data_IF_424083529644
#
_entry.id   IF_424083529644
#
_cell.length_a   1.000
_cell.length_b   1.000
_cell.length_c   1.000
_cell.angle_alpha   90.00
_cell.angle_beta   90.00
_cell.angle_gamma   90.00
#
_symmetry.space_group_name_H-M   'P 1'
#
loop_
_entity.id
_entity.type
_entity.pdbx_description
1 polymer ?
#
# COMPACT_ATOMS: atom_id res chain seq x y z
N UNK A 1 25.72 1.48 -1.94
CA UNK A 1 26.28 0.12 -2.44
C UNK A 1 24.70 0.12 -3.91
N UNK A 2 25.39 -0.13 -4.83
CA UNK A 2 24.52 -0.37 -5.66
C UNK A 2 23.62 -1.51 -5.51
N UNK A 3 22.13 -1.42 -5.52
CA UNK A 3 21.40 -2.76 -4.75
C UNK A 3 21.14 -3.99 -6.37
N UNK A 4 21.34 -3.75 -7.50
CA UNK A 4 21.09 -4.22 -8.88
C UNK A 4 22.45 -4.44 -9.56
N UNK A 5 23.49 -4.71 -10.42
CA UNK A 5 24.31 -5.40 -11.04
C UNK A 5 23.74 -4.95 -12.43
N UNK A 6 24.73 -4.50 -13.34
CA UNK A 6 24.53 -4.16 -15.10
C UNK A 6 24.24 -5.90 -15.58
N UNK A 7 25.67 -6.85 -14.80
CA UNK A 7 25.39 -8.20 -15.27
C UNK A 7 24.12 -8.64 -14.77
N UNK A 8 23.51 -8.83 -13.86
CA UNK A 8 21.65 -9.34 -13.32
C UNK A 8 21.08 -8.66 -13.94
N UNK A 9 21.27 -7.38 -14.68
CA UNK A 9 19.88 -6.53 -15.37
C UNK A 9 19.84 -7.57 -17.15
N UNK A 10 21.17 -7.77 -17.19
CA UNK A 10 21.33 -8.23 -18.47
C UNK A 10 20.61 -9.53 -18.65
N UNK A 11 21.11 -10.17 -17.82
CA UNK A 11 20.85 -12.09 -17.65
C UNK A 11 19.31 -11.99 -17.87
N UNK A 12 18.61 -11.20 -17.24
CA UNK A 12 17.43 -10.82 -16.76
C UNK A 12 16.50 -10.18 -18.06
N UNK A 13 17.25 -10.10 -19.09
CA UNK A 13 16.83 -9.14 -20.13
C UNK A 13 15.69 -8.02 -20.00
N UNK A 14 16.18 -6.95 -19.10
CA UNK A 14 15.80 -5.98 -18.54
C UNK A 14 16.12 -4.39 -20.12
N UNK A 15 17.37 -5.34 -20.52
CA UNK A 15 17.37 -4.01 -22.12
C UNK A 15 16.70 -4.25 -22.79
N UNK A 16 15.72 -5.15 -23.56
CA UNK A 16 14.89 -5.11 -24.54
C UNK A 16 13.99 -4.51 -23.91
N UNK A 17 13.68 -3.56 -25.05
CA UNK A 17 12.38 -2.95 -25.14
C UNK A 17 11.45 -3.23 -26.26
N UNK A 18 10.46 -2.10 -26.80
CA UNK A 18 9.26 -2.58 -27.49
C UNK A 18 9.95 -2.46 -29.16
N UNK A 19 9.02 -2.79 -30.21
CA UNK A 19 9.51 -2.37 -31.80
C UNK A 19 9.93 -0.80 -31.99
N UNK A 20 10.33 -0.40 -32.48
CA UNK A 20 10.38 0.99 -33.22
C UNK A 20 9.14 1.54 -33.32
N UNK A 21 8.20 0.49 -33.55
CA UNK A 21 7.17 0.94 -34.33
C UNK A 21 6.03 1.93 -33.30
N UNK A 22 6.04 1.36 -31.96
CA UNK A 22 5.29 1.43 -31.01
C UNK A 22 5.69 2.17 -29.60
N UNK A 23 7.30 2.66 -29.99
CA UNK A 23 8.09 3.68 -28.88
C UNK A 23 7.25 4.94 -29.03
N UNK A 24 8.00 5.68 -27.27
CA UNK A 24 7.39 7.25 -27.32
C UNK A 24 8.67 7.75 -27.15
N UNK A 25 8.63 8.75 -28.11
CA UNK A 25 9.70 9.78 -28.04
C UNK A 25 10.00 10.03 -26.46
N UNK A 26 9.35 10.41 -25.76
CA UNK A 26 9.76 10.80 -24.31
C UNK A 26 11.04 9.90 -24.00
N UNK A 27 10.74 8.51 -24.39
CA UNK A 27 11.59 7.43 -24.02
C UNK A 27 12.95 7.79 -24.66
N UNK A 28 13.30 8.60 -25.42
CA UNK A 28 14.59 8.87 -26.20
C UNK A 28 15.84 8.92 -24.70
N UNK A 29 16.01 9.25 -24.24
CA UNK A 29 16.77 9.54 -22.99
C UNK A 29 17.45 8.05 -22.42
N UNK A 30 16.52 7.48 -22.66
CA UNK A 30 16.80 5.87 -21.93
C UNK A 30 17.43 5.31 -22.54
N UNK A 31 16.89 4.97 -24.34
CA UNK A 31 16.98 4.98 -25.11
C UNK A 31 18.45 4.62 -25.39
N UNK A 32 18.92 3.09 -25.61
CA UNK A 32 21.09 2.94 -25.92
C UNK A 32 20.87 2.83 -27.74
N UNK A 33 20.27 2.16 -28.14
CA UNK A 33 20.45 1.93 -29.52
C UNK A 33 19.26 0.99 -29.72
N UNK A 34 18.81 0.90 -31.15
CA UNK A 34 18.12 0.30 -31.82
C UNK A 34 18.61 -1.20 -32.48
N UNK A 35 18.82 -2.28 -32.14
CA UNK A 35 18.62 -3.47 -33.17
C UNK A 35 17.87 -4.20 -33.64
N UNK A 36 17.37 -4.91 -34.65
CA UNK A 36 16.98 -5.41 -35.05
C UNK A 36 15.07 -5.30 -34.87
N UNK A 37 14.83 -3.35 -35.44
CA UNK A 37 13.82 -2.90 -34.92
C UNK A 37 13.09 -3.02 -33.82
N UNK A 38 13.85 -3.26 -32.76
CA UNK A 38 13.66 -3.39 -31.07
C UNK A 38 14.45 -1.97 -30.91
N UNK A 39 13.89 -1.89 -29.53
CA UNK A 39 14.67 -0.55 -28.97
C UNK A 39 15.32 -1.17 -27.64
N UNK A 40 16.79 -0.86 -27.43
CA UNK A 40 17.44 -1.48 -26.43
C UNK A 40 17.83 -0.40 -25.51
N UNK A 41 17.11 -0.34 -23.86
CA UNK A 41 17.62 0.23 -22.97
C UNK A 41 18.36 0.91 -22.47
N UNK A 42 18.97 1.50 -22.14
CA UNK A 42 20.33 1.91 -21.24
C UNK A 42 20.32 1.34 -19.68
N UNK A 43 20.80 0.33 -19.32
CA UNK A 43 21.10 -0.53 -18.21
C UNK A 43 21.51 0.60 -17.39
N UNK A 44 23.00 1.11 -17.72
CA UNK A 44 22.98 1.97 -16.58
C UNK A 44 22.58 3.07 -16.07
N UNK A 45 21.36 3.93 -17.09
CA UNK A 45 20.75 4.37 -16.37
C UNK A 45 19.61 3.91 -15.18
N UNK A 46 19.19 2.70 -16.34
CA UNK A 46 18.38 1.67 -15.18
C UNK A 46 18.63 1.57 -13.31
N UNK A 47 20.09 0.97 -13.14
CA UNK A 47 20.81 1.08 -11.89
C UNK A 47 20.71 2.53 -11.07
N UNK A 48 20.77 3.26 -11.77
CA UNK A 48 20.80 4.45 -11.01
C UNK A 48 19.46 4.82 -10.82
N UNK A 49 18.36 4.43 -11.09
CA UNK A 49 17.40 4.82 -11.48
C UNK A 49 16.75 4.02 -10.54
N UNK A 50 16.71 2.47 -10.53
CA UNK A 50 16.64 1.39 -9.42
C UNK A 50 16.63 2.18 -7.84
N UNK A 51 18.16 2.73 -7.56
CA UNK A 51 19.19 3.26 -6.88
C UNK A 51 17.87 3.87 -5.91
N UNK A 52 17.57 5.50 -7.20
CA UNK A 52 16.86 6.27 -6.82
C UNK A 52 15.60 6.03 -5.97
N UNK A 53 14.83 5.24 -6.83
CA UNK A 53 13.60 4.65 -6.25
C UNK A 53 13.45 4.37 -5.06
N UNK A 54 14.26 3.14 -5.09
CA UNK A 54 14.56 2.46 -3.94
C UNK A 54 14.87 2.96 -2.62
N UNK A 55 15.62 4.01 -2.31
CA UNK A 55 15.75 4.67 -1.34
C UNK A 55 14.78 5.69 -0.93
N UNK A 56 13.79 6.15 -2.13
CA UNK A 56 12.62 7.10 -1.90
C UNK A 56 11.25 6.15 -1.09
N UNK A 57 11.69 4.96 -1.33
CA UNK A 57 10.75 4.17 -1.15
C UNK A 57 10.85 3.52 0.28
N UNK A 58 12.33 3.17 0.47
CA UNK A 58 12.55 2.88 2.08
C UNK A 58 12.35 3.74 2.48
N UNK A 59 12.34 5.25 2.36
CA UNK A 59 11.71 6.01 3.68
C UNK A 59 9.97 6.20 3.65
N UNK A 60 9.39 6.33 3.26
CA UNK A 60 8.18 5.72 2.91
C UNK A 60 7.78 4.61 3.92
N UNK A 61 8.76 3.58 3.61
CA UNK A 61 8.79 2.07 4.84
C UNK A 61 9.04 2.45 6.08
N UNK A 62 9.83 3.34 5.96
CA UNK A 62 10.43 3.87 6.88
C UNK A 62 9.54 4.46 8.04
N UNK A 63 8.44 5.50 7.44
CA UNK A 63 7.25 6.09 8.19
C UNK A 63 6.17 5.20 8.49
N UNK A 64 6.19 3.93 8.32
CA UNK A 64 5.17 2.98 8.23
C UNK A 64 4.23 3.21 7.53
N UNK A 65 4.24 3.69 6.25
CA UNK A 65 3.36 4.15 5.46
C UNK A 65 3.64 2.82 4.15
N UNK A 66 2.34 2.49 3.76
CA UNK A 66 2.35 1.56 2.61
C UNK A 66 1.99 1.83 1.02
N UNK A 67 2.87 1.22 0.58
CA UNK A 67 3.19 0.92 -1.05
C UNK A 67 1.90 0.31 -1.07
N UNK A 68 1.46 0.88 -2.53
CA UNK A 68 0.51 -0.20 -3.06
C UNK A 68 0.93 -0.64 -4.66
N UNK A 69 1.02 -1.71 -4.87
CA UNK A 69 1.50 -2.45 -5.90
C UNK A 69 0.73 -3.10 -6.51
N UNK A 70 1.16 -2.60 -8.58
CA UNK A 70 -0.09 -2.66 -9.01
C UNK A 70 0.44 -3.33 -10.40
N UNK A 71 -0.07 -4.30 -11.10
CA UNK A 71 0.48 -5.20 -12.37
C UNK A 71 -0.66 -6.05 -12.86
N UNK A 72 -1.51 -5.52 -13.43
CA UNK A 72 -2.51 -6.63 -14.09
C UNK A 72 -2.11 -7.81 -15.27
N UNK A 73 -0.20 -7.37 -15.92
CA UNK A 73 0.30 -8.32 -16.90
C UNK A 73 0.33 -9.74 -16.49
N UNK A 74 -0.15 -10.01 -17.31
CA UNK A 74 -0.22 -11.77 -17.22
C UNK A 74 1.41 -12.12 -16.19
N UNK A 75 2.70 -11.40 -17.30
CA UNK A 75 4.04 -12.31 -16.48
C UNK A 75 4.13 -11.21 -15.43
N UNK A 76 3.78 -10.46 -14.79
CA UNK A 76 4.20 -9.94 -13.61
C UNK A 76 2.95 -9.94 -12.45
N UNK A 77 1.70 -10.79 -12.41
CA UNK A 77 0.97 -10.66 -11.84
C UNK A 77 1.55 -11.93 -10.47
N UNK A 78 2.34 -13.06 -10.22
CA UNK A 78 2.63 -14.26 -10.03
C UNK A 78 3.49 -13.88 -8.67
N UNK A 79 4.60 -13.01 -9.79
CA UNK A 79 6.02 -11.89 -9.48
C UNK A 79 5.91 -11.66 -8.34
N UNK A 80 4.41 -10.29 -8.66
CA UNK A 80 4.55 -9.14 -7.57
C UNK A 80 3.49 -9.65 -6.37
N UNK A 81 2.43 -10.86 -6.72
CA UNK A 81 1.92 -11.35 -5.32
C UNK A 81 2.95 -11.91 -4.82
N UNK A 82 3.39 -12.39 -4.94
CA UNK A 82 4.48 -13.47 -4.01
C UNK A 82 5.78 -12.42 -3.22
N UNK A 83 5.62 -11.40 -4.00
CA UNK A 83 6.93 -10.27 -3.17
C UNK A 83 6.41 -9.21 -2.64
N UNK A 84 5.21 -8.86 -2.80
CA UNK A 84 4.68 -8.14 -2.15
C UNK A 84 4.09 -8.63 -0.63
N UNK A 85 3.35 -9.97 -1.05
CA UNK A 85 3.08 -10.37 0.50
C UNK A 85 4.36 -11.04 1.49
N UNK A 86 5.54 -11.24 0.89
CA UNK A 86 6.54 -11.55 1.55
C UNK A 86 7.05 -9.92 2.61
N UNK A 87 6.51 -8.93 1.96
CA UNK A 87 6.88 -7.65 2.61
C UNK A 87 5.70 -7.25 3.43
N UNK A 88 4.48 -7.60 3.19
CA UNK A 88 3.13 -7.26 3.59
C UNK A 88 2.66 -5.79 3.36
N UNK A 89 2.50 -5.67 2.19
CA UNK A 89 2.16 -5.03 1.10
C UNK A 89 1.06 -5.00 0.22
N UNK A 90 0.05 -4.23 0.42
CA UNK A 90 -0.84 -4.70 -0.63
C UNK A 90 -0.40 -4.53 -1.97
N UNK A 91 -1.30 -5.12 -2.75
CA UNK A 91 -1.22 -5.37 -4.53
C UNK A 91 -2.56 -5.55 -4.91
N UNK A 92 -2.78 -4.92 -6.36
CA UNK A 92 -3.42 -5.44 -7.42
C UNK A 92 -3.06 -6.16 -8.57
N UNK A 93 -3.63 -7.30 -8.54
CA UNK A 93 -3.09 -7.95 -9.82
C UNK A 93 -3.83 -8.30 -10.70
N UNK A 94 -4.95 -8.43 -10.72
CA UNK A 94 -6.44 -8.88 -11.39
C UNK A 94 -6.69 -7.52 -12.26
N UNK A 95 -7.28 -6.68 -11.81
CA UNK A 95 -8.40 -5.80 -12.44
C UNK A 95 -8.05 -4.81 -11.44
N UNK A 96 -7.53 -3.55 -11.77
CA UNK A 96 -7.85 -2.00 -11.33
C UNK A 96 -9.57 -2.05 -11.13
N UNK A 97 -9.81 -1.75 -9.82
CA UNK A 97 -11.65 -1.00 -10.42
C UNK A 97 -11.22 0.71 -10.49
N UNK A 98 -12.18 1.00 -11.09
CA UNK A 98 -12.09 2.67 -11.75
C UNK A 98 -12.48 2.93 -9.89
N UNK A 99 -11.65 4.17 -9.93
CA UNK A 99 -12.20 4.81 -8.29
C UNK A 99 -11.61 4.05 -7.04
N UNK A 100 -10.33 3.38 -7.25
CA UNK A 100 -10.07 2.81 -6.43
C UNK A 100 -9.24 3.74 -5.34
N UNK A 101 -8.72 4.85 -6.04
CA UNK A 101 -7.91 6.01 -4.88
C UNK A 101 -9.01 6.55 -5.04
N UNK A 102 -9.68 7.38 -5.80
CA UNK A 102 -10.52 8.54 -5.71
C UNK A 102 -11.74 8.38 -5.22
N UNK A 103 -12.74 7.01 -5.10
CA UNK A 103 -13.49 6.59 -4.69
C UNK A 103 -13.48 5.63 -3.33
N UNK A 104 -12.41 6.07 -2.67
CA UNK A 104 -11.91 4.61 -1.79
C UNK A 104 -13.08 4.37 -0.32
N UNK A 105 -14.24 5.14 -0.35
CA UNK A 105 -14.85 4.85 0.67
C UNK A 105 -16.16 3.71 0.22
N UNK A 106 -16.06 3.68 -1.35
CA UNK A 106 -16.92 2.77 -2.25
C UNK A 106 -15.97 1.25 -2.09
N UNK A 107 -15.12 1.77 -2.43
CA UNK A 107 -14.15 0.09 -2.45
C UNK A 107 -14.05 -0.63 -0.90
N UNK A 108 -14.02 0.11 0.51
CA UNK A 108 -14.08 0.12 1.54
C UNK A 108 -15.29 -0.68 2.21
N UNK A 109 -16.66 -0.14 1.26
CA UNK A 109 -17.48 -0.69 1.50
C UNK A 109 -18.12 -2.13 0.85
N UNK A 110 -17.41 -2.53 -0.49
CA UNK A 110 -17.08 -3.63 -0.77
C UNK A 110 -16.31 -4.81 -0.09
N UNK A 111 -15.03 -4.02 0.47
CA UNK A 111 -14.53 -5.10 1.21
C UNK A 111 -15.42 -5.68 2.63
N UNK A 112 -15.73 -4.76 3.05
CA UNK A 112 -16.77 -4.92 4.32
C UNK A 112 -18.33 -5.62 3.50
N UNK A 113 -18.40 -5.50 2.93
CA UNK A 113 -19.25 -6.32 2.11
C UNK A 113 -18.78 -8.06 2.17
N UNK A 114 -17.39 -7.95 1.52
CA UNK A 114 -16.91 -9.69 1.67
C UNK A 114 -16.58 -10.05 2.86
N UNK A 115 -16.40 -9.24 4.19
CA UNK A 115 -15.92 -9.55 5.46
C UNK A 115 -17.40 -10.25 6.23
N UNK A 116 -18.54 -9.19 5.71
CA UNK A 116 -19.74 -9.86 6.06
C UNK A 116 -20.37 -11.06 5.23
N UNK A 117 -20.19 -11.43 4.19
CA UNK A 117 -20.03 -12.69 3.67
C UNK A 117 -19.68 -13.43 4.62
N UNK A 118 -18.08 -13.75 4.16
CA UNK A 118 -17.62 -14.61 5.23
C UNK A 118 -17.89 -14.55 6.70
N UNK A 119 -18.68 -13.92 7.32
CA UNK A 119 -19.46 -13.89 8.87
C UNK A 119 -20.59 -14.60 8.42
N UNK A 120 -21.31 -14.44 7.50
CA UNK A 120 -22.81 -14.99 7.47
C UNK A 120 -22.24 -16.62 6.98
N UNK A 121 -21.26 -16.87 5.81
CA UNK A 121 -20.73 -18.31 6.12
C UNK A 121 -20.53 -18.99 7.29
N UNK A 122 -19.96 -17.92 8.58
CA UNK A 122 -19.53 -18.86 10.13
C UNK A 122 -20.79 -19.25 10.72
N UNK A 123 -21.69 -17.76 10.60
CA UNK A 123 -22.22 -17.75 11.70
C UNK A 123 -23.93 -18.86 11.71
N UNK A 124 -23.50 -19.77 10.66
CA UNK A 124 -24.58 -21.18 10.19
C UNK A 124 -25.80 -20.64 9.60
N UNK A 125 -26.26 -19.63 9.46
CA UNK A 125 -27.49 -18.89 9.27
C UNK A 125 -27.48 -19.44 7.36
N UNK A 126 -26.01 -19.79 6.72
CA UNK A 126 -26.22 -20.21 5.39
C UNK A 126 -26.92 -21.70 5.62
N UNK A 127 -26.96 -22.10 6.31
CA UNK A 127 -27.76 -23.65 6.29
C UNK A 127 -29.05 -23.17 5.99
N UNK A 128 -29.85 -22.22 5.85
CA UNK A 128 -31.33 -21.84 5.53
C UNK A 128 -31.57 -21.31 4.53
N UNK A 129 -30.46 -21.03 3.97
CA UNK A 129 -30.52 -20.72 2.37
C UNK A 129 -30.60 -21.56 1.16
N UNK A 130 -31.38 -21.16 0.42
CA UNK A 130 -31.49 -22.06 -0.78
C UNK A 130 -30.17 -22.27 -1.78
N UNK A 131 -30.09 -23.41 -2.10
CA UNK A 131 -28.78 -24.06 -3.01
C UNK A 131 -28.33 -22.89 -3.87
N UNK A 132 -29.76 -22.39 -4.52
CA UNK A 132 -29.14 -21.14 -5.67
C UNK A 132 -28.77 -20.08 -5.05
N UNK A 133 -29.14 -19.89 -3.87
CA UNK A 133 -28.75 -18.21 -3.32
C UNK A 133 -27.77 -18.17 -2.39
N UNK A 134 -26.89 -19.85 -2.00
CA UNK A 134 -25.50 -20.31 -1.35
C UNK A 134 -24.88 -19.89 -2.64
N UNK A 135 -24.91 -21.12 -3.78
CA UNK A 135 -24.04 -20.78 -5.06
C UNK A 135 -23.72 -19.33 -5.75
N UNK A 136 -24.99 -18.24 -5.41
CA UNK A 136 -24.50 -17.28 -5.84
C UNK A 136 -23.63 -16.01 -4.99
N UNK A 137 -24.04 -16.58 -3.55
CA UNK A 137 -23.03 -15.55 -2.44
C UNK A 137 -21.67 -16.07 -2.58
N UNK A 138 -21.34 -17.58 -2.86
CA UNK A 138 -20.05 -17.96 -2.86
C UNK A 138 -19.58 -17.35 -4.00
N UNK A 139 -20.24 -17.64 -5.64
CA UNK A 139 -19.45 -16.52 -6.46
C UNK A 139 -19.52 -15.35 -6.02
N UNK A 140 -20.04 -14.34 -5.62
CA UNK A 140 -20.23 -12.98 -5.59
C UNK A 140 -18.66 -12.87 -4.42
N UNK A 141 -18.33 -13.70 -3.43
CA UNK A 141 -17.23 -13.58 -2.58
C UNK A 141 -15.94 -13.75 -3.61
N UNK A 142 -16.02 -14.81 -4.20
CA UNK A 142 -14.82 -15.36 -4.35
C UNK A 142 -14.36 -14.13 -5.68
N UNK A 143 -15.40 -13.80 -6.58
CA UNK A 143 -14.96 -12.40 -7.51
C UNK A 143 -14.73 -11.36 -6.51
N UNK A 144 -15.02 -11.27 -5.51
CA UNK A 144 -14.69 -9.88 -4.57
C UNK A 144 -13.21 -10.21 -3.86
N UNK A 145 -13.08 -11.24 -3.33
CA UNK A 145 -12.15 -11.91 -2.83
C UNK A 145 -10.57 -12.28 -4.19
N UNK A 146 -10.87 -12.19 -5.15
CA UNK A 146 -9.86 -12.14 -6.43
C UNK A 146 -9.74 -10.76 -6.27
N UNK A 147 -10.45 -10.38 -6.93
CA UNK A 147 -10.28 -8.36 -6.88
C UNK A 147 -9.57 -7.86 -5.64
N UNK A 148 -10.06 -8.12 -4.62
CA UNK A 148 -10.22 -7.01 -3.58
C UNK A 148 -9.12 -7.92 -2.17
N UNK A 149 -8.92 -8.63 -2.28
CA UNK A 149 -8.71 -9.49 -1.19
C UNK A 149 -7.12 -8.97 -0.46
N UNK A 150 -6.40 -9.08 -1.75
CA UNK A 150 -5.02 -8.37 -1.01
C UNK A 150 -4.85 -6.70 -0.79
N UNK A 151 -5.94 -6.16 -0.56
CA UNK A 151 -6.12 -5.01 -0.04
C UNK A 151 -7.18 -4.97 0.96
N UNK A 152 -7.67 -6.19 1.18
CA UNK A 152 -8.34 -6.28 2.85
C UNK A 152 -8.15 -5.33 3.77
N UNK A 153 -7.26 -5.53 4.25
CA UNK A 153 -6.06 -4.51 5.07
C UNK A 153 -5.84 -3.44 5.07
N UNK A 154 -5.52 -2.91 4.03
CA UNK A 154 -5.63 -1.14 3.59
C UNK A 154 -6.79 -0.38 4.45
N UNK A 155 -6.47 0.33 5.18
CA UNK A 155 -7.46 1.21 6.03
C UNK A 155 -7.10 2.78 5.52
N UNK A 156 -6.31 3.02 5.02
CA UNK A 156 -6.15 4.07 4.43
C UNK A 156 -5.64 4.35 3.27
N UNK A 157 -5.92 5.56 2.67
CA UNK A 157 -4.96 5.85 1.05
C UNK A 157 -3.51 5.67 1.32
N UNK A 158 -2.35 4.65 0.15
CA UNK A 158 -1.57 4.68 0.40
C UNK A 158 -0.66 5.51 0.18
N UNK A 159 0.54 5.59 0.24
CA UNK A 159 1.57 6.80 0.51
C UNK A 159 1.91 6.44 -1.01
N UNK A 160 2.72 5.34 -1.31
CA UNK A 160 2.88 5.65 -3.03
C UNK A 160 2.21 4.43 -3.84
N UNK A 161 2.36 4.62 -5.12
CA UNK A 161 2.13 3.39 -6.23
C UNK A 161 2.87 2.90 -6.70
N UNK A 162 3.51 1.92 -6.82
CA UNK A 162 4.48 0.80 -7.68
C UNK A 162 3.83 0.48 -9.26
N UNK A 163 3.90 1.16 -10.05
CA UNK A 163 3.14 0.16 -11.08
C UNK A 163 4.05 -0.51 -11.77
N UNK A 164 3.54 -1.34 -12.76
CA UNK A 164 4.50 -2.29 -13.90
C UNK A 164 3.67 -2.47 -14.89
N UNK A 165 4.02 -1.58 -15.93
CA UNK A 165 3.89 -1.37 -17.44
C UNK A 165 2.30 0.02 -16.88
N UNK A 166 2.91 1.39 -17.74
CA UNK A 166 2.22 2.37 -17.15
C UNK A 166 1.23 2.46 -18.39
N UNK A 167 1.59 2.19 -19.25
CA UNK A 167 0.80 1.99 -20.29
C UNK A 167 -0.77 1.26 -20.01
N UNK A 168 -0.21 0.42 -19.65
CA UNK A 168 -1.69 -0.90 -19.42
C UNK A 168 -2.01 0.24 -17.61
N UNK A 169 -1.94 0.37 -17.04
CA UNK A 169 -2.20 0.85 -15.78
C UNK A 169 -2.54 1.92 -15.49
N UNK A 170 -2.59 2.77 -17.02
CA UNK A 170 -3.05 4.55 -16.95
C UNK A 170 -4.43 4.82 -16.27
N UNK A 171 -4.96 4.05 -15.71
CA UNK A 171 -6.16 4.85 -14.90
C UNK A 171 -5.57 4.49 -13.48
N UNK A 172 -5.05 3.74 -12.74
CA UNK A 172 -4.08 3.75 -11.45
C UNK A 172 -3.00 4.82 -11.47
N UNK A 173 -2.89 5.21 -12.51
CA UNK A 173 -1.43 6.26 -12.40
C UNK A 173 -2.22 7.94 -12.72
N UNK A 174 -3.35 7.79 -13.08
CA UNK A 174 -4.13 9.06 -13.42
C UNK A 174 -4.96 9.48 -12.03
N UNK A 175 -5.23 8.16 -10.94
CA UNK A 175 -6.15 8.38 -10.09
C UNK A 175 -5.06 8.76 -9.02
N UNK A 176 -3.77 8.22 -8.97
CA UNK A 176 -2.81 8.50 -7.97
C UNK A 176 -2.06 9.94 -8.59
N UNK A 177 -2.46 10.54 -9.49
CA UNK A 177 -1.51 11.61 -9.60
C UNK A 177 -2.67 13.11 -9.31
N UNK A 178 -3.83 12.66 -9.48
CA UNK A 178 -5.30 13.55 -9.13
C UNK A 178 -5.15 13.75 -7.63
N UNK A 179 -4.31 12.62 -6.83
CA UNK A 179 -4.35 12.82 -5.50
C UNK A 179 -3.17 13.22 -4.58
N UNK A 180 -2.23 13.47 -5.63
CA UNK A 180 -0.82 13.60 -5.20
C UNK A 180 0.24 12.60 -4.54
N UNK A 181 -0.36 11.15 -4.85
CA UNK A 181 0.39 10.15 -4.25
C UNK A 181 1.52 10.16 -5.38
N UNK A 182 2.75 9.95 -4.98
CA UNK A 182 4.44 9.49 -5.99
C UNK A 182 3.58 8.03 -6.33
N UNK A 183 4.29 8.39 -7.46
CA UNK A 183 4.06 7.41 -8.90
C UNK A 183 5.68 6.48 -8.73
N UNK A 184 5.61 5.24 -8.72
CA UNK A 184 6.90 4.43 -8.75
C UNK A 184 6.34 3.61 -10.32
N UNK A 185 6.87 3.48 -11.48
CA UNK A 185 6.96 2.74 -12.48
C UNK A 185 8.45 1.80 -13.17
N UNK A 186 8.02 0.59 -13.46
CA UNK A 186 8.59 0.18 -14.70
C UNK A 186 8.29 0.71 -15.85
N UNK A 187 8.84 1.18 -16.46
CA UNK A 187 8.46 2.03 -17.77
C UNK A 187 9.16 1.82 -18.97
N UNK A 188 8.37 0.91 -19.79
CA UNK A 188 8.96 0.40 -21.25
C UNK A 188 9.21 1.37 -22.16
N UNK A 189 9.85 1.16 -23.33
CA UNK A 189 9.85 1.99 -24.27
C UNK A 189 8.72 2.69 -25.13
N UNK A 190 7.73 1.85 -24.72
CA UNK A 190 6.39 2.17 -25.52
C UNK A 190 5.16 3.11 -24.46
N UNK A 191 6.18 3.49 -23.24
CA UNK A 191 5.09 4.02 -22.40
C UNK A 191 5.81 6.03 -22.04
N UNK A 192 4.83 6.91 -21.63
CA UNK A 192 5.07 7.99 -21.21
C UNK A 192 5.90 7.87 -19.69
N UNK A 193 7.22 8.80 -20.04
CA UNK A 193 7.96 8.77 -18.31
C UNK A 193 7.46 9.58 -17.86
N UNK A 194 6.86 10.77 -18.42
CA UNK A 194 5.99 11.58 -17.64
C UNK A 194 4.97 11.35 -16.58
N UNK A 195 4.50 10.54 -17.29
CA UNK A 195 3.41 10.36 -15.97
C UNK A 195 4.07 9.48 -14.41
N UNK A 196 5.09 9.36 -14.62
CA UNK A 196 5.32 9.00 -13.33
C UNK A 196 6.76 9.52 -12.45
N UNK A 197 6.61 9.70 -11.07
CA UNK A 197 7.47 10.79 -10.42
C UNK A 197 9.08 10.02 -10.31
N UNK A 198 8.59 8.79 -10.31
CA UNK A 198 9.97 7.67 -9.86
C UNK A 198 9.93 6.70 -11.15
N UNK A 199 10.81 6.82 -12.06
CA UNK A 199 11.44 6.27 -13.62
C UNK A 199 11.92 4.77 -13.23
N UNK A 200 11.83 3.96 -13.35
CA UNK A 200 12.68 2.82 -13.54
C UNK A 200 12.71 1.95 -15.37
N UNK A 201 13.20 2.51 -16.34
CA UNK A 201 13.27 1.72 -17.79
C UNK A 201 14.02 0.44 -17.61
N UNK A 202 12.86 -0.32 -17.81
CA UNK A 202 13.18 -1.69 -17.96
C UNK A 202 12.48 -2.18 -18.33
N UNK A 203 12.01 -3.60 -19.39
CA UNK A 203 11.17 -4.56 -20.17
C UNK A 203 10.36 -5.15 -18.65
N UNK A 204 9.51 -4.67 -19.22
CA UNK A 204 7.99 -5.17 -18.40
C UNK A 204 7.40 -6.07 -18.68
N UNK A 205 8.06 -7.29 -20.21
CA UNK A 205 7.10 -8.04 -20.55
C UNK A 205 8.16 -9.66 -20.17
N UNK A 206 9.15 -9.32 -19.52
CA UNK A 206 9.81 -10.05 -18.77
C UNK A 206 9.61 -10.59 -17.40
N UNK A 207 9.18 -11.79 -17.00
CA UNK A 207 8.99 -12.36 -15.48
C UNK A 207 10.69 -11.99 -14.93
N UNK A 208 11.41 -12.33 -15.15
CA UNK A 208 12.87 -11.98 -14.66
C UNK A 208 13.34 -10.80 -14.83
N UNK A 209 13.06 -9.92 -15.71
CA UNK A 209 13.14 -8.62 -15.46
C UNK A 209 12.77 -8.13 -14.52
N UNK A 210 11.44 -8.21 -14.11
CA UNK A 210 10.04 -7.89 -13.29
C UNK A 210 10.61 -8.59 -11.40
N UNK A 211 11.23 -9.52 -11.71
CA UNK A 211 11.64 -9.56 -10.45
C UNK A 211 12.51 -9.45 -9.98
N UNK A 212 13.86 -9.15 -10.68
CA UNK A 212 15.11 -8.87 -10.40
C UNK A 212 14.73 -7.20 -9.74
N UNK A 213 14.19 -6.62 -10.67
CA UNK A 213 13.41 -5.00 -10.30
C UNK A 213 12.89 -4.60 -8.87
N UNK A 214 12.15 -6.25 -8.52
CA UNK A 214 10.88 -6.16 -7.40
C UNK A 214 11.85 -6.67 -6.21
N UNK A 215 12.68 -7.21 -6.37
CA UNK A 215 14.06 -8.01 -5.14
C UNK A 215 14.29 -6.76 -4.80
N UNK A 216 14.78 -5.94 -5.57
CA UNK A 216 15.71 -4.40 -5.05
C UNK A 216 14.82 -4.05 -4.39
N UNK A 217 13.50 -3.50 -4.81
CA UNK A 217 12.53 -2.89 -4.55
C UNK A 217 11.92 -3.11 -2.97
N UNK A 218 11.96 -4.44 -2.98
CA UNK A 218 11.16 -5.11 -1.44
C UNK A 218 12.16 -5.23 -0.54
N UNK A 219 13.39 -5.62 -0.85
CA UNK A 219 14.75 -5.67 -0.22
C UNK A 219 14.81 -4.00 0.43
N UNK A 220 14.34 -3.25 -0.50
CA UNK A 220 14.48 -1.64 0.23
C UNK A 220 13.38 -1.47 1.32
N UNK A 221 12.01 -1.97 0.93
CA UNK A 221 10.92 -1.71 1.70
C UNK A 221 11.44 -2.41 3.12
N UNK A 222 11.85 -3.73 3.06
CA UNK A 222 12.23 -4.83 4.13
C UNK A 222 13.15 -3.64 5.62
N UNK A 223 14.11 -3.87 4.84
CA UNK A 223 15.18 -1.90 5.27
C UNK A 223 14.37 -1.14 6.22
N UNK A 224 13.69 -0.85 5.58
CA UNK A 224 12.66 0.58 5.89
C UNK A 224 12.04 0.56 6.70
N UNK A 225 11.33 -1.28 6.88
CA UNK A 225 10.97 -1.52 8.05
C UNK A 225 11.14 -1.99 9.23
N UNK A 226 13.01 -2.69 9.17
CA UNK A 226 13.44 -3.14 10.06
C UNK A 226 13.93 -2.35 10.87
N UNK A 227 14.52 -0.95 10.41
CA UNK A 227 14.96 0.28 10.65
C UNK A 227 13.82 0.89 11.86
N UNK A 228 12.40 1.34 10.86
CA UNK A 228 11.35 1.48 12.00
C UNK A 228 11.15 0.75 13.45
N UNK A 229 11.07 -0.83 13.09
CA UNK A 229 11.39 -1.49 14.32
C UNK A 229 12.10 -1.39 15.15
N UNK A 230 13.73 -1.10 14.79
CA UNK A 230 15.04 -1.08 15.78
C UNK A 230 14.45 1.04 16.61
N UNK A 231 14.10 1.94 15.61
CA UNK A 231 13.91 3.11 16.62
C UNK A 231 12.34 3.21 17.29
N UNK A 232 11.95 2.06 17.14
CA UNK A 232 10.57 1.92 18.03
C UNK A 232 10.83 1.11 19.95
N UNK A 233 11.78 0.27 19.36
CA UNK A 233 12.71 -0.48 20.45
C UNK A 233 13.02 0.53 21.69
N UNK A 234 13.99 1.65 20.49
CA UNK A 234 15.36 2.46 21.22
C UNK A 234 14.01 3.74 21.55
N UNK A 235 13.48 4.00 21.39
CA UNK A 235 11.83 5.10 21.89
C UNK A 235 11.37 4.59 23.05
N UNK A 236 10.91 3.07 22.98
CA UNK A 236 10.33 2.51 24.38
C UNK A 236 11.34 2.48 25.45
N UNK A 237 12.91 1.96 24.92
CA UNK A 237 13.68 1.87 26.16
C UNK A 237 13.89 3.30 27.05
N UNK A 238 14.11 3.99 25.79
CA UNK A 238 14.22 5.78 26.48
C UNK A 238 12.98 6.01 27.11
N UNK A 239 11.77 5.35 26.70
CA UNK A 239 10.18 5.78 27.77
C UNK A 239 10.47 5.26 29.33
N UNK A 240 10.76 4.42 29.16
CA UNK A 240 10.59 3.18 30.19
C UNK A 240 12.18 3.86 31.46
N UNK A 241 13.17 4.06 30.49
CA UNK A 241 14.10 4.74 31.48
C UNK A 241 13.84 6.27 32.07
N UNK A 242 13.05 7.15 31.55
CA UNK A 242 12.62 8.45 31.91
C UNK A 242 11.84 8.37 32.88
N UNK A 243 10.31 7.33 32.86
CA UNK A 243 9.32 7.11 33.69
C UNK A 243 10.29 6.22 34.95
N UNK A 244 11.43 5.59 34.97
CA UNK A 244 12.16 5.03 36.22
C UNK A 244 12.67 6.16 36.91
N UNK A 245 13.13 7.11 36.08
CA UNK A 245 14.01 8.33 37.11
C UNK A 245 13.06 9.40 37.50
N UNK A 246 11.91 9.16 36.91
CA UNK A 246 10.75 10.41 37.57
C UNK A 246 10.04 9.73 38.88
N UNK A 247 10.18 8.35 38.94
CA UNK A 247 9.45 7.99 39.71
C UNK A 247 10.44 7.66 41.25
N UNK A 248 11.73 7.63 40.84
CA UNK A 248 12.90 8.10 41.39
C UNK A 248 13.24 9.36 42.61
N UNK A 249 12.55 10.41 41.84
CA UNK A 249 12.40 12.04 42.30
C UNK A 249 11.65 12.42 43.25
N UNK A 250 10.16 11.49 43.45
CA UNK A 250 9.56 11.93 44.27
C UNK A 250 9.63 11.99 46.17
N UNK A 251 9.93 13.69 46.45
CA UNK A 251 10.16 13.36 48.08
C UNK A 251 9.02 12.85 48.98
N UNK A 252 9.31 11.51 49.68
CA UNK A 252 8.65 11.24 50.83
C UNK A 252 8.04 12.40 52.05
N UNK A 253 7.03 12.56 51.98
CA UNK A 253 6.46 13.33 53.02
C UNK A 253 6.04 12.78 53.84
N UNK A 254 6.99 12.67 55.21
CA UNK A 254 6.32 12.01 55.83
C UNK A 254 4.83 12.56 57.13
N UNK A 255 4.28 12.26 57.59
CA UNK A 255 2.54 11.57 58.42
C UNK A 255 2.57 13.29 59.24
N UNK A 256 1.09 13.52 59.22
CA UNK A 256 0.72 13.66 60.42
C UNK A 256 -0.66 13.50 60.75
N UNK A 257 -0.89 13.31 61.36
CA UNK A 257 -2.37 12.69 62.48
C UNK A 257 -2.92 14.09 62.53
N UNK A 258 -4.39 13.90 62.09
CA UNK A 258 -5.75 14.37 63.60
C UNK A 258 -6.94 14.90 62.20
N UNK A 259 -8.04 14.18 62.53
CA UNK A 259 -8.91 14.10 63.65
C UNK A 259 -10.46 14.40 62.90
N UNK A 260 -11.57 14.13 63.05
CA UNK A 260 -13.08 14.24 62.88
C UNK A 260 -13.15 15.57 62.01
N UNK A 261 -14.40 15.55 61.63
CA UNK A 261 -15.45 14.80 62.17
C UNK A 261 -16.36 15.62 61.03
N UNK A 262 -17.56 14.64 60.75
CA UNK A 262 -18.80 14.56 61.07
C UNK A 262 -19.90 16.19 59.42
N UNK A 263 -20.48 15.58 58.55
CA UNK A 263 -21.94 15.84 58.20
C UNK A 263 -22.32 15.64 56.91
N UNK A 264 -23.24 14.61 56.66
CA UNK A 264 -23.92 14.42 55.79
C UNK A 264 -25.25 15.02 56.29
N UNK A 265 -26.87 15.27 55.71
CA UNK A 265 -27.12 15.33 54.16
C UNK A 265 -27.65 16.33 53.46
N UNK A 266 -28.07 16.64 52.40
CA UNK A 266 -29.63 17.00 51.70
C UNK A 266 -29.34 16.68 50.56
N UNK A 267 -30.74 16.03 50.17
CA UNK A 267 -31.25 15.83 48.71
C UNK A 267 -31.58 17.33 48.05
N UNK A 268 -32.06 17.32 46.99
CA UNK A 268 -33.28 17.79 46.31
C UNK A 268 -33.40 17.53 44.99
N UNK A 269 -34.37 16.44 44.38
CA UNK A 269 -34.71 16.65 42.54
C UNK A 269 -35.92 17.34 43.51
N UNK A 270 -36.90 17.61 42.13
CA UNK A 270 -36.83 17.54 41.07
C UNK A 270 -37.70 19.38 40.37
N UNK A 271 -37.77 19.77 38.99
CA UNK A 271 -38.82 19.64 37.85
C UNK A 271 -38.51 20.12 36.66
N UNK A 272 -38.87 19.38 35.50
CA UNK A 272 -40.20 19.19 34.96
C UNK A 272 -40.63 20.61 34.18
N UNK A 273 -40.97 20.57 33.27
CA UNK A 273 -41.80 20.93 32.35
C UNK A 273 -41.64 21.52 30.75
N UNK A 274 -42.06 20.68 29.72
CA UNK A 274 -43.24 20.77 29.18
C UNK A 274 -42.81 21.70 28.04
N UNK A 275 -43.07 21.80 26.78
CA UNK A 275 -43.95 21.67 25.73
C UNK A 275 -44.19 22.81 25.31
N UNK A 276 -44.32 22.76 23.35
CA UNK A 276 -45.01 22.81 22.41
C UNK A 276 -44.52 23.40 21.07
N UNK A 277 -44.68 22.51 20.49
CA UNK A 277 -45.67 22.34 19.19
C UNK A 277 -45.86 23.45 18.35
N UNK A 278 -45.98 23.34 17.48
CA UNK A 278 -46.08 23.56 15.92
C UNK A 278 -45.55 24.11 14.57
N UNK A 279 -45.01 23.04 13.78
CA UNK A 279 -46.21 23.02 12.51
C UNK A 279 -46.10 24.04 11.44
N UNK A 280 -45.64 23.46 10.16
CA UNK A 280 -46.24 24.19 8.91
C UNK A 280 -45.19 25.11 8.14
N UNK A 281 -44.83 25.04 6.92
CA UNK A 281 -45.40 24.66 5.53
C UNK A 281 -44.57 23.72 4.54
#
# INVERSE_FOLDING_TARGET
>A
MSRTNFETLLEAGCHFGHLKRKWNPAMAPYIFMERNGIHIIDLHKTVVKIDEAAEAIKQIAKQGKRVLFVATKKQAKEVVAEKASSVNMPYVTERWPGGMLTNFPTIRKAVKKMANIDKLMSDGTYSNLSKREILQISRQRAKLEKNLGSIADLTRLPAALFVIDVCKEHIAVREAQRLGIPVFGIVDTNSDPNCVDYIIPANDDSNKSVEVILNAICGAIAEGLEERKAEKVDTEAAGESAEGEAAAKAPRKRGGKARAEKAAPAEAQPAAEEATEAAAE
#
